data_IF_150770682880
#
_entry.id   IF_150770682880
#
_cell.length_a   1.000
_cell.length_b   1.000
_cell.length_c   1.000
_cell.angle_alpha   90.00
_cell.angle_beta   90.00
_cell.angle_gamma   90.00
#
_symmetry.space_group_name_H-M   'P 1'
#
loop_
_entity.id
_entity.type
_entity.pdbx_description
1 polymer ?
#
# COMPACT_ATOMS: atom_id res chain seq x y z
N UNK A 1 -4.05 20.75 -13.96
CA UNK A 1 -5.50 20.59 -14.13
C UNK A 1 -6.96 20.73 -13.11
N UNK A 2 -6.94 21.79 -13.37
CA UNK A 2 -8.70 22.46 -12.67
C UNK A 2 -10.26 21.15 -13.40
N UNK A 3 -10.70 20.52 -12.50
CA UNK A 3 -12.06 19.85 -13.08
C UNK A 3 -13.15 20.94 -13.19
N UNK A 4 -13.85 20.48 -13.84
CA UNK A 4 -15.46 21.02 -13.40
C UNK A 4 -15.65 20.63 -12.38
N UNK A 5 -16.73 21.48 -11.95
CA UNK A 5 -17.38 21.21 -10.32
C UNK A 5 -18.20 19.83 -10.70
N UNK A 6 -18.79 19.95 -11.30
CA UNK A 6 -19.89 18.43 -11.46
C UNK A 6 -19.08 17.10 -11.63
N UNK A 7 -17.69 17.28 -12.19
CA UNK A 7 -16.51 16.03 -12.27
C UNK A 7 -16.13 15.94 -10.91
N UNK A 8 -15.36 17.27 -10.09
CA UNK A 8 -15.45 17.08 -8.80
C UNK A 8 -16.23 16.71 -7.85
N UNK A 9 -17.43 16.95 -7.81
CA UNK A 9 -18.52 16.27 -7.09
C UNK A 9 -18.65 14.83 -7.03
N UNK A 10 -18.72 14.71 -7.93
CA UNK A 10 -18.88 13.25 -8.78
C UNK A 10 -17.93 12.16 -8.07
N UNK A 11 -16.49 12.51 -8.61
CA UNK A 11 -15.24 11.74 -7.83
C UNK A 11 -14.98 11.53 -6.21
N UNK A 12 -15.66 12.84 -5.44
CA UNK A 12 -15.72 13.06 -4.17
C UNK A 12 -16.28 12.19 -3.84
N UNK A 13 -18.24 11.81 -4.13
CA UNK A 13 -19.11 10.62 -3.50
C UNK A 13 -18.77 9.71 -4.22
N UNK A 14 -17.99 9.34 -5.34
CA UNK A 14 -17.22 7.84 -4.74
C UNK A 14 -15.95 7.38 -3.57
N UNK A 15 -15.69 8.27 -3.13
CA UNK A 15 -14.49 8.18 -2.22
C UNK A 15 -15.27 8.11 -0.47
N UNK A 16 -16.64 8.55 -0.94
CA UNK A 16 -16.64 8.86 0.48
C UNK A 16 -17.50 7.36 0.94
N UNK A 17 -17.63 6.69 2.21
CA UNK A 17 -17.88 5.68 2.59
C UNK A 17 -19.38 5.83 2.38
N UNK A 18 -21.15 5.28 1.80
CA UNK A 18 -21.57 5.36 2.25
C UNK A 18 -22.03 5.17 3.93
N UNK A 19 -23.92 6.09 4.38
CA UNK A 19 -23.99 5.81 5.16
C UNK A 19 -24.23 4.59 6.23
N UNK A 20 -23.70 4.18 7.40
CA UNK A 20 -23.98 2.63 7.72
C UNK A 20 -22.53 1.73 7.38
N UNK A 21 -22.43 1.57 6.22
CA UNK A 21 -20.62 1.20 5.71
C UNK A 21 -19.40 1.73 6.87
N UNK A 22 -18.85 1.00 7.66
CA UNK A 22 -17.86 0.83 8.23
C UNK A 22 -16.68 0.57 7.24
N UNK A 23 -15.77 1.54 7.51
CA UNK A 23 -14.25 1.36 6.87
C UNK A 23 -13.76 0.16 7.56
N UNK A 24 -13.76 -1.31 6.79
CA UNK A 24 -12.90 -2.37 7.40
C UNK A 24 -11.37 -1.55 7.18
N UNK A 25 -10.82 -1.60 8.26
CA UNK A 25 -9.05 -1.90 8.54
C UNK A 25 -8.80 -3.39 8.90
N UNK A 26 -8.30 -3.69 8.12
CA UNK A 26 -7.41 -5.35 8.38
C UNK A 26 -6.19 -5.13 9.59
N UNK A 27 -6.84 -5.29 11.32
CA UNK A 27 -6.07 -5.18 11.76
C UNK A 27 -5.15 -6.80 11.94
N UNK A 28 -3.87 -6.75 12.69
CA UNK A 28 -3.60 -8.05 12.78
C UNK A 28 -3.05 -8.76 11.74
N UNK A 29 -3.35 -9.99 11.78
CA UNK A 29 -2.45 -11.09 10.02
C UNK A 29 -2.41 -10.84 9.25
N UNK A 30 -3.04 -9.85 8.98
CA UNK A 30 -3.38 -9.34 7.24
C UNK A 30 -3.26 -8.09 6.96
N UNK A 31 -2.81 -7.02 7.87
CA UNK A 31 -2.63 -5.72 8.13
C UNK A 31 -1.29 -5.69 6.93
N UNK A 32 -1.52 -4.61 6.13
CA UNK A 32 -0.41 -4.62 5.01
C UNK A 32 0.89 -4.85 5.32
N UNK A 33 1.34 -4.30 6.21
CA UNK A 33 3.10 -3.90 6.15
C UNK A 33 3.22 -5.05 7.21
N UNK A 34 2.69 -5.79 7.82
CA UNK A 34 2.40 -7.57 8.66
C UNK A 34 2.70 -8.69 8.35
N UNK A 35 1.57 -8.27 6.75
CA UNK A 35 0.97 -9.52 6.15
C UNK A 35 1.89 -10.74 5.72
N UNK A 36 2.80 -9.96 5.12
CA UNK A 36 3.75 -11.57 4.42
C UNK A 36 4.47 -12.09 5.99
N UNK A 37 5.00 -11.30 6.48
CA UNK A 37 5.44 -12.17 7.76
C UNK A 37 4.86 -13.13 8.61
N UNK A 38 3.67 -12.30 8.94
CA UNK A 38 2.40 -13.03 9.67
C UNK A 38 1.99 -13.93 9.00
N UNK A 39 1.61 -14.26 7.69
CA UNK A 39 1.26 -15.45 6.91
C UNK A 39 2.52 -16.58 6.68
N UNK A 40 3.69 -15.97 6.47
CA UNK A 40 4.80 -17.00 6.86
C UNK A 40 4.39 -17.95 8.03
N UNK A 41 5.04 -17.23 9.00
CA UNK A 41 5.00 -17.68 10.79
C UNK A 41 3.66 -18.62 10.70
N UNK A 42 2.56 -17.83 10.26
CA UNK A 42 1.14 -19.07 10.03
C UNK A 42 1.38 -20.05 9.43
N UNK A 43 1.71 -20.09 8.36
CA UNK A 43 2.00 -21.61 7.85
C UNK A 43 3.16 -22.19 8.11
N UNK A 44 4.04 -21.91 8.85
CA UNK A 44 4.49 -22.73 9.47
C UNK A 44 4.37 -23.45 11.19
N UNK A 45 3.96 -22.66 11.75
CA UNK A 45 3.42 -22.93 12.91
C UNK A 45 1.84 -24.19 12.62
N UNK A 46 1.46 -23.54 11.62
CA UNK A 46 0.54 -24.48 10.98
C UNK A 46 0.98 -26.18 10.14
N UNK A 47 2.45 -26.35 10.33
CA UNK A 47 2.44 -27.39 9.62
C UNK A 47 2.36 -27.09 7.63
N UNK A 48 2.24 -26.23 7.42
CA UNK A 48 2.08 -26.10 6.26
C UNK A 48 2.95 -26.11 4.91
N UNK A 49 3.03 -26.72 3.94
CA UNK A 49 4.31 -27.21 2.74
C UNK A 49 3.92 -25.20 2.37
N UNK A 50 5.30 -24.51 1.87
CA UNK A 50 5.50 -23.01 1.40
C UNK A 50 4.80 -23.54 0.04
N UNK A 51 4.10 -22.86 -0.48
CA UNK A 51 3.61 -22.81 -1.48
C UNK A 51 4.82 -22.18 -2.26
N UNK A 52 5.18 -22.68 -3.22
CA UNK A 52 6.25 -22.11 -4.50
C UNK A 52 6.01 -21.01 -4.67
N UNK A 53 6.59 -19.53 -4.81
CA UNK A 53 6.34 -18.12 -5.14
C UNK A 53 6.18 -18.50 -6.96
N UNK A 54 5.32 -19.60 -7.56
CA UNK A 54 5.04 -19.55 -8.93
C UNK A 54 3.72 -18.44 -9.20
N UNK A 55 4.40 -17.67 -8.63
CA UNK A 55 3.47 -16.26 -9.13
C UNK A 55 4.56 -15.31 -10.09
N UNK A 56 5.73 -15.86 -11.35
CA UNK A 56 5.73 -15.50 -12.21
C UNK A 56 4.64 -13.86 -12.93
N UNK A 57 4.01 -13.13 -11.96
CA UNK A 57 3.92 -11.88 -11.93
C UNK A 57 4.70 -11.33 -12.74
N UNK A 58 5.77 -11.27 -13.74
CA UNK A 58 6.35 -10.19 -14.84
C UNK A 58 5.72 -9.00 -13.97
N UNK A 59 6.32 -8.15 -13.09
CA UNK A 59 5.95 -7.10 -12.47
C UNK A 59 6.63 -5.98 -13.97
N UNK A 60 5.21 -5.62 -14.45
CA UNK A 60 5.46 -4.47 -15.30
C UNK A 60 7.12 -3.54 -15.28
N UNK A 61 8.23 -3.74 -15.85
CA UNK A 61 9.19 -3.12 -15.40
C UNK A 61 9.13 -1.37 -15.72
N UNK A 62 7.79 -1.32 -16.07
CA UNK A 62 7.52 0.53 -16.18
C UNK A 62 6.47 0.82 -16.34
N UNK A 63 5.86 1.35 -14.87
CA UNK A 63 4.37 1.72 -15.07
C UNK A 63 4.29 3.20 -15.13
N UNK A 64 5.47 3.79 -15.82
CA UNK A 64 5.56 5.23 -16.33
C UNK A 64 4.49 5.53 -17.02
N UNK A 65 3.56 6.55 -16.92
CA UNK A 65 2.45 6.98 -17.78
C UNK A 65 2.73 7.41 -19.00
N UNK A 66 2.11 7.13 -20.15
CA UNK A 66 2.32 8.13 -21.22
C UNK A 66 2.58 9.65 -21.29
N UNK A 67 3.31 10.67 -21.93
CA UNK A 67 2.86 11.82 -22.12
C UNK A 67 1.39 12.17 -22.48
N UNK A 68 0.63 12.92 -21.69
CA UNK A 68 -0.88 13.34 -22.05
C UNK A 68 -0.83 13.94 -23.24
N UNK A 69 0.38 14.46 -23.52
CA UNK A 69 0.23 15.75 -25.26
C UNK A 69 0.47 14.65 -26.36
N UNK A 70 1.65 13.91 -26.11
CA UNK A 70 1.53 13.13 -27.47
C UNK A 70 2.03 11.79 -27.25
N UNK A 71 1.56 10.96 -26.18
CA UNK A 71 1.58 9.57 -26.10
C UNK A 71 3.25 8.61 -25.61
N UNK A 72 4.20 10.22 -25.67
CA UNK A 72 5.49 9.55 -25.52
C UNK A 72 6.20 9.55 -24.11
N UNK A 73 7.16 8.70 -24.12
CA UNK A 73 7.82 8.06 -22.71
C UNK A 73 8.08 8.87 -21.93
N UNK A 74 7.65 8.88 -21.09
CA UNK A 74 8.54 10.26 -20.11
C UNK A 74 9.89 9.61 -19.10
N UNK A 75 10.65 10.01 -19.16
CA UNK A 75 12.11 10.18 -18.93
C UNK A 75 11.94 10.96 -17.30
N UNK A 76 12.64 10.28 -16.56
CA UNK A 76 13.02 10.62 -15.12
C UNK A 76 14.05 11.40 -15.51
N UNK A 77 14.45 12.62 -15.48
CA UNK A 77 15.68 13.13 -15.43
C UNK A 77 16.75 13.56 -13.64
N UNK A 78 15.68 13.85 -12.87
CA UNK A 78 15.95 13.70 -11.71
C UNK A 78 14.93 13.79 -10.39
N UNK A 79 15.70 12.81 -9.57
CA UNK A 79 15.10 12.36 -8.31
C UNK A 79 14.96 13.02 -6.77
N UNK A 80 14.58 14.47 -6.53
CA UNK A 80 14.59 14.90 -5.68
C UNK A 80 14.20 13.88 -4.25
N UNK A 81 15.43 13.92 -3.14
CA UNK A 81 14.99 13.07 -2.12
C UNK A 81 14.11 13.99 -0.96
N UNK A 82 13.41 13.35 -0.23
CA UNK A 82 12.70 13.86 0.60
C UNK A 82 12.70 14.40 1.58
N UNK A 83 12.72 15.89 1.60
CA UNK A 83 13.07 17.23 2.08
C UNK A 83 12.74 16.76 3.78
N UNK A 84 11.83 15.65 4.16
CA UNK A 84 11.67 15.05 5.42
C UNK A 84 11.58 13.73 5.40
N UNK A 85 11.84 13.05 6.50
CA UNK A 85 11.56 11.95 6.55
C UNK A 85 9.74 10.78 6.43
N UNK A 86 9.25 10.75 6.45
CA UNK A 86 8.00 10.09 6.11
C UNK A 86 7.63 10.08 7.75
N UNK A 87 6.44 10.02 8.17
CA UNK A 87 6.16 9.97 9.61
C UNK A 87 5.78 8.57 9.78
N UNK A 88 6.61 7.38 9.67
CA UNK A 88 6.71 6.46 9.48
C UNK A 88 6.84 5.97 11.24
N UNK A 89 5.96 4.74 11.53
CA UNK A 89 5.65 4.50 13.03
C UNK A 89 7.31 4.59 13.30
N UNK A 90 7.64 4.68 14.91
CA UNK A 90 8.77 5.40 15.17
C UNK A 90 9.93 3.53 15.67
N UNK A 91 11.12 3.85 15.43
CA UNK A 91 12.18 3.26 14.99
C UNK A 91 12.12 2.65 17.29
N UNK A 92 11.69 2.03 17.08
CA UNK A 92 11.48 0.83 18.30
C UNK A 92 10.17 -0.34 18.48
N UNK A 93 10.46 -1.52 19.19
CA UNK A 93 9.30 -2.46 19.48
C UNK A 93 8.72 -1.50 20.87
N UNK A 94 7.50 -0.80 20.73
CA UNK A 94 6.60 -0.54 21.92
C UNK A 94 7.10 -1.64 22.90
N UNK A 95 7.15 -1.16 24.22
CA UNK A 95 6.69 -2.31 25.10
C UNK A 95 5.86 -2.36 25.47
N UNK A 96 5.05 -3.32 25.01
CA UNK A 96 4.13 -3.86 25.06
C UNK A 96 3.75 -4.50 26.53
N UNK A 97 2.80 -5.22 27.56
CA UNK A 97 2.45 -4.95 28.83
C UNK A 97 3.14 -6.42 29.38
N UNK A 98 3.49 -7.35 27.95
CA UNK A 98 3.72 -8.44 28.08
C UNK A 98 5.40 -8.69 28.26
N UNK A 99 6.31 -7.54 27.59
CA UNK A 99 7.38 -7.10 27.57
C UNK A 99 8.00 -6.17 28.81
N UNK A 100 7.39 -6.07 29.87
CA UNK A 100 7.46 -5.20 30.91
C UNK A 100 8.86 -6.30 32.00
N UNK A 101 9.41 -5.90 32.23
CA UNK A 101 10.16 -7.57 33.24
C UNK A 101 9.44 -7.29 34.88
#
# INVERSE_FOLDING_TARGET
MTLATDEFIRRFLLHILPRGFHRIRHYGLLAGSARKTSLARARELLNVAAQSEDDNSVEPTDFRPPCRCCGGSMIIIETFERWRQPRGPPDSTATNRENSP
#
